data_IF_923666757666
#
_entry.id   IF_923666757666
#
_cell.length_a   1.000
_cell.length_b   1.000
_cell.length_c   1.000
_cell.angle_alpha   90.00
_cell.angle_beta   90.00
_cell.angle_gamma   90.00
#
_symmetry.space_group_name_H-M   'P 1'
#
loop_
_entity.id
_entity.type
_entity.pdbx_description
1 polymer ?
#
# COMPACT_ATOMS: atom_id res chain seq x y z
N UNK A 1 -23.28 12.43 -3.01
CA UNK A 1 -24.04 11.07 -2.73
C UNK A 1 -22.76 10.47 -3.15
N UNK A 2 -21.66 9.99 -3.02
CA UNK A 2 -20.19 9.25 -3.03
C UNK A 2 -19.26 8.85 -2.28
N UNK A 3 -20.01 8.95 -0.81
CA UNK A 3 -18.81 8.98 0.35
C UNK A 3 -18.48 7.73 0.96
N UNK A 4 -19.76 6.93 0.39
CA UNK A 4 -19.08 5.17 1.00
C UNK A 4 -18.65 4.71 0.64
N UNK A 5 -18.71 3.99 -0.63
CA UNK A 5 -18.34 3.35 -1.19
C UNK A 5 -16.60 3.28 -1.48
N UNK A 6 -16.06 4.84 -1.65
CA UNK A 6 -14.16 4.64 -1.46
C UNK A 6 -13.72 4.13 -0.28
N UNK A 7 -14.65 4.45 1.07
CA UNK A 7 -13.90 3.87 2.25
C UNK A 7 -13.63 2.25 2.51
N UNK A 8 -14.96 1.92 1.87
CA UNK A 8 -14.81 0.32 2.12
C UNK A 8 -13.94 0.22 1.08
N UNK A 9 -13.54 0.29 0.04
CA UNK A 9 -12.36 -0.14 -0.84
C UNK A 9 -10.82 0.14 -0.73
N UNK A 10 -11.08 1.10 -0.05
CA UNK A 10 -9.12 1.24 1.20
C UNK A 10 -9.29 0.88 2.09
N UNK A 11 -10.45 0.52 2.76
CA UNK A 11 -10.30 -0.40 3.78
C UNK A 11 -9.99 -2.31 3.52
N UNK A 12 -10.51 -2.66 2.64
CA UNK A 12 -10.50 -3.92 1.80
C UNK A 12 -8.80 -4.06 1.28
N UNK A 13 -8.51 -3.02 0.56
CA UNK A 13 -7.16 -2.57 0.16
C UNK A 13 -5.72 -2.42 1.27
N UNK A 14 -6.10 -1.90 2.68
CA UNK A 14 -5.56 -1.62 4.01
C UNK A 14 -5.54 -3.59 4.10
N UNK A 15 -6.63 -4.31 4.45
CA UNK A 15 -6.39 -5.46 4.90
C UNK A 15 -6.06 -6.42 4.08
N UNK A 16 -5.81 -6.29 2.70
CA UNK A 16 -4.78 -7.23 1.65
C UNK A 16 -3.57 -6.50 1.61
N UNK A 17 -3.57 -5.46 1.75
CA UNK A 17 -1.73 -5.14 1.69
C UNK A 17 -1.00 -5.47 3.58
N UNK A 18 -1.59 -5.67 4.91
CA UNK A 18 -1.45 -5.55 5.97
C UNK A 18 -1.50 -7.29 5.68
N UNK A 19 -1.92 -8.18 5.04
CA UNK A 19 -1.72 -9.25 4.77
C UNK A 19 -0.90 -10.16 4.33
N UNK A 20 -0.86 -9.06 3.61
CA UNK A 20 1.03 -9.37 2.29
C UNK A 20 1.60 -9.07 3.09
N UNK A 21 1.96 -7.99 3.66
CA UNK A 21 2.99 -7.63 4.95
C UNK A 21 3.60 -8.90 5.80
N UNK A 22 2.90 -9.25 5.94
CA UNK A 22 2.34 -10.52 7.43
C UNK A 22 3.13 -11.64 7.06
N UNK A 23 2.42 -12.18 5.32
CA UNK A 23 2.92 -13.49 4.78
C UNK A 23 4.81 -12.87 4.16
N UNK A 24 4.73 -11.51 3.84
CA UNK A 24 6.60 -11.64 3.28
C UNK A 24 7.08 -11.60 4.79
N UNK A 25 6.85 -10.98 6.33
CA UNK A 25 7.48 -11.29 7.02
C UNK A 25 7.46 -12.23 7.73
N UNK A 26 6.70 -12.99 7.92
CA UNK A 26 7.15 -14.58 7.93
C UNK A 26 8.18 -15.65 7.32
N UNK A 27 8.12 -15.17 5.57
CA UNK A 27 8.83 -15.49 4.95
C UNK A 27 10.19 -14.95 5.08
N UNK A 28 10.13 -13.66 5.42
CA UNK A 28 11.69 -13.43 5.84
C UNK A 28 12.17 -13.79 7.27
N UNK A 29 11.51 -14.32 7.99
CA UNK A 29 11.91 -15.59 9.22
C UNK A 29 12.24 -16.72 8.91
N UNK A 30 11.53 -17.44 7.93
CA UNK A 30 11.67 -18.50 7.55
C UNK A 30 12.76 -18.75 6.65
N UNK A 31 13.56 -17.83 5.92
CA UNK A 31 14.62 -17.74 4.98
C UNK A 31 15.69 -16.85 5.54
N UNK A 32 15.56 -16.23 6.44
CA UNK A 32 16.79 -15.38 6.88
C UNK A 32 17.37 -13.83 5.67
N UNK A 33 16.63 -13.51 5.14
CA UNK A 33 17.08 -12.83 3.52
C UNK A 33 16.79 -11.90 4.03
N UNK A 34 17.88 -10.63 3.65
CA UNK A 34 17.91 -9.28 3.35
C UNK A 34 16.82 -8.52 2.80
N UNK A 35 16.83 -9.74 1.17
CA UNK A 35 15.96 -9.43 0.57
C UNK A 35 14.47 -9.69 0.41
N UNK A 36 13.90 -10.73 1.24
CA UNK A 36 12.63 -10.82 1.81
C UNK A 36 12.23 -9.60 3.20
N UNK A 37 13.05 -9.37 3.82
CA UNK A 37 13.31 -7.77 5.10
C UNK A 37 13.17 -6.76 4.19
N UNK A 38 13.51 -6.68 3.27
CA UNK A 38 13.84 -5.51 2.25
C UNK A 38 11.73 -5.16 1.63
N UNK A 39 11.56 -6.53 1.08
CA UNK A 39 10.29 -6.91 0.74
C UNK A 39 8.66 -6.17 1.54
N UNK A 40 9.24 -6.95 3.02
CA UNK A 40 8.52 -7.10 3.77
C UNK A 40 8.35 -5.76 3.93
N UNK A 41 9.45 -4.89 4.66
CA UNK A 41 9.27 -3.42 4.68
C UNK A 41 8.68 -2.64 4.15
N UNK A 42 8.68 -2.95 2.75
CA UNK A 42 8.11 -2.40 1.29
C UNK A 42 6.26 -2.23 2.12
N UNK A 43 6.00 -3.48 1.79
CA UNK A 43 4.20 -3.89 1.66
C UNK A 43 3.44 -3.21 3.20
N UNK A 44 4.83 -2.69 4.52
CA UNK A 44 4.38 -2.17 5.81
C UNK A 44 3.99 -0.29 4.96
N UNK A 45 5.31 0.22 4.19
CA UNK A 45 4.94 1.45 3.76
C UNK A 45 3.94 1.29 3.08
N UNK A 46 3.47 0.64 1.85
CA UNK A 46 2.24 0.56 1.36
C UNK A 46 1.00 0.69 2.14
N UNK A 47 1.12 -0.35 3.31
CA UNK A 47 -0.09 0.05 4.08
C UNK A 47 -0.02 1.26 5.33
N UNK A 48 0.85 1.73 5.32
CA UNK A 48 0.76 3.05 5.83
C UNK A 48 0.17 4.38 4.83
N UNK A 49 0.55 4.26 3.59
CA UNK A 49 0.10 5.09 2.56
C UNK A 49 -1.60 4.92 2.34
N UNK A 50 -1.88 3.86 2.63
CA UNK A 50 -3.60 3.71 2.77
C UNK A 50 -3.89 4.15 4.13
N UNK A 51 -3.44 3.89 5.31
CA UNK A 51 -3.57 4.77 6.23
C UNK A 51 -3.59 6.07 6.04
N UNK A 52 -2.98 6.80 5.38
CA UNK A 52 -2.68 8.17 5.24
C UNK A 52 -3.92 8.57 4.40
N UNK A 53 -4.30 7.95 3.20
CA UNK A 53 -5.78 7.98 2.46
C UNK A 53 -6.94 8.20 3.22
N UNK A 54 -7.22 7.04 4.07
CA UNK A 54 -8.11 7.02 5.27
C UNK A 54 -8.37 8.51 6.16
N UNK A 55 -7.21 8.73 6.45
CA UNK A 55 -7.17 9.95 7.49
C UNK A 55 -7.19 11.03 6.42
N UNK A 56 -7.02 11.32 5.38
CA UNK A 56 -7.03 11.96 4.48
C UNK A 56 -8.64 12.13 3.94
N UNK A 57 -9.39 11.08 3.78
CA UNK A 57 -10.88 10.85 3.71
C UNK A 57 -11.65 11.20 5.17
N UNK A 58 -11.22 11.11 6.13
CA UNK A 58 -12.20 11.36 7.70
C UNK A 58 -11.68 13.03 7.62
N UNK A 59 -10.55 13.42 7.28
CA UNK A 59 -10.47 15.24 7.74
C UNK A 59 -11.19 15.77 6.41
N UNK A 60 -11.90 15.12 5.39
CA UNK A 60 -12.65 15.76 4.49
C UNK A 60 -13.85 15.89 4.62
N UNK A 61 -14.23 15.17 5.46
CA UNK A 61 -15.79 14.87 6.16
C UNK A 61 -16.19 16.09 7.58
N UNK A 62 -14.79 17.07 7.98
CA UNK A 62 -14.49 17.38 9.03
C UNK A 62 -15.89 18.83 8.60
N UNK A 63 -16.53 19.54 8.97
CA UNK A 63 -17.35 20.46 9.16
C UNK A 63 -16.99 21.68 8.79
N UNK A 64 -17.47 22.72 7.91
CA UNK A 64 -16.73 23.99 7.87
C UNK A 64 -16.91 24.74 9.12
N UNK A 65 -15.61 25.80 9.62
CA UNK A 65 -15.18 26.38 10.77
C UNK A 65 -15.22 27.73 9.75
N UNK A 66 -14.73 28.56 10.71
CA UNK A 66 -14.04 30.66 10.77
C UNK A 66 -13.38 30.03 9.65
N UNK A 67 -12.19 29.11 9.76
CA UNK A 67 -10.90 29.94 9.00
C UNK A 67 -11.19 28.87 7.76
N UNK A 68 -12.16 27.35 7.53
CA UNK A 68 -12.51 27.40 6.36
C UNK A 68 -13.60 27.06 5.78
N UNK A 69 -14.41 28.27 5.15
CA UNK A 69 -16.22 28.36 5.30
C UNK A 69 -16.57 27.67 4.26
N UNK A 70 -15.70 27.15 3.21
CA UNK A 70 -16.12 26.09 2.47
C UNK A 70 -16.01 24.41 2.73
N UNK A 71 -15.70 24.68 3.78
CA UNK A 71 -15.44 23.05 4.38
C UNK A 71 -14.43 22.32 3.88
N UNK A 72 -13.90 21.25 4.20
CA UNK A 72 -12.63 20.66 4.05
C UNK A 72 -12.89 19.49 3.31
N UNK A 73 -13.16 19.55 2.22
CA UNK A 73 -13.67 18.39 1.36
C UNK A 73 -12.43 18.14 0.63
N UNK A 74 -11.75 19.15 0.02
CA UNK A 74 -10.82 19.32 -0.98
C UNK A 74 -9.57 18.45 0.12
N UNK A 75 -9.47 18.82 1.34
CA UNK A 75 -8.44 17.70 2.00
C UNK A 75 -7.56 16.86 1.56
N UNK A 76 -9.09 16.01 0.86
CA UNK A 76 -8.58 14.54 0.33
C UNK A 76 -7.60 14.51 -0.54
N UNK A 77 -7.99 15.28 -1.73
CA UNK A 77 -7.07 15.73 -2.71
C UNK A 77 -5.42 15.87 -2.55
N UNK A 78 -5.18 16.53 -1.05
CA UNK A 78 -3.66 17.09 -0.82
C UNK A 78 -3.41 15.98 -0.12
N UNK A 79 -4.48 15.20 0.88
CA UNK A 79 -3.44 13.84 1.24
C UNK A 79 -2.92 12.91 0.00
N UNK A 80 -4.25 12.96 -1.23
CA UNK A 80 -3.66 12.05 -1.90
C UNK A 80 -2.58 12.53 -3.03
N UNK A 81 -2.34 13.56 -3.11
CA UNK A 81 -1.35 14.05 -3.48
C UNK A 81 0.20 14.14 -2.65
N UNK A 82 0.35 14.10 -1.81
CA UNK A 82 1.39 13.87 -0.63
C UNK A 82 1.52 12.31 -1.01
N UNK A 83 0.39 11.22 -0.43
CA UNK A 83 0.48 10.15 -0.98
C UNK A 83 1.21 9.86 -2.25
N UNK A 84 0.63 10.10 -3.34
CA UNK A 84 1.96 10.14 -5.11
C UNK A 84 2.87 10.40 -4.83
N UNK A 85 3.66 11.77 -3.98
CA UNK A 85 4.73 11.86 -3.97
C UNK A 85 5.77 11.00 -2.88
N UNK A 86 5.07 10.61 -1.92
CA UNK A 86 6.20 9.65 -1.40
C UNK A 86 6.06 8.59 -2.02
N UNK A 87 5.14 7.40 -2.60
CA UNK A 87 5.05 6.82 -3.44
C UNK A 87 6.06 6.63 -4.65
N UNK A 88 6.08 8.15 -5.32
CA UNK A 88 6.66 7.68 -6.33
C UNK A 88 8.38 8.23 -6.15
N UNK A 89 8.52 9.32 -4.54
CA UNK A 89 9.88 9.61 -4.31
C UNK A 89 10.57 8.23 -3.86
N UNK A 90 10.22 7.74 -2.77
CA UNK A 90 10.34 6.74 -1.74
C UNK A 90 10.53 5.58 -2.69
N UNK A 91 9.56 4.99 -3.60
CA UNK A 91 8.90 3.74 -4.03
C UNK A 91 10.22 3.96 -5.37
N UNK A 92 10.30 4.93 -6.24
CA UNK A 92 11.28 4.75 -7.14
C UNK A 92 12.41 5.42 -7.15
N UNK A 93 12.91 5.65 -5.99
CA UNK A 93 14.33 5.89 -5.61
C UNK A 93 15.03 4.57 -5.04
N UNK A 94 14.13 4.26 -3.93
CA UNK A 94 14.59 2.91 -3.57
C UNK A 94 14.47 1.73 -4.56
N UNK A 95 13.72 1.18 -5.93
CA UNK A 95 13.32 0.45 -7.06
C UNK A 95 14.65 0.77 -8.07
N UNK A 96 14.96 2.29 -7.81
CA UNK A 96 16.17 2.54 -9.08
C UNK A 96 17.64 1.98 -8.44
N UNK A 97 17.68 2.16 -6.40
CA UNK A 97 18.72 1.70 -6.32
C UNK A 97 18.63 -0.04 -6.13
N UNK A 98 18.01 -0.50 -5.63
CA UNK A 98 17.92 -1.83 -5.73
C UNK A 98 18.26 -2.58 -7.03
N UNK A 99 17.74 -1.74 -7.99
CA UNK A 99 17.62 -2.51 -9.39
C UNK A 99 19.45 -2.14 -9.83
N UNK A 100 19.68 -0.95 -9.12
CA UNK A 100 21.25 -0.94 -9.83
C UNK A 100 21.94 -1.92 -9.00
N UNK A 101 22.02 -2.12 -7.75
CA UNK A 101 22.69 -2.90 -6.66
C UNK A 101 22.43 -4.32 -6.52
N UNK A 102 21.44 -4.74 -7.33
CA UNK A 102 21.27 -6.24 -8.18
C UNK A 102 21.94 -6.27 -8.97
N UNK A 103 21.78 -5.46 -10.40
CA UNK A 103 22.51 -5.80 -11.10
C UNK A 103 23.98 -5.95 -11.07
N UNK A 104 24.81 -5.08 -9.95
CA UNK A 104 25.99 -5.42 -9.84
C UNK A 104 26.83 -5.95 -8.73
N UNK A 105 25.75 -6.63 -8.30
CA UNK A 105 25.82 -7.75 -6.63
C UNK A 105 24.60 -8.91 -7.03
N UNK A 106 25.04 -9.64 -8.10
CA UNK A 106 24.03 -10.83 -8.07
C UNK A 106 23.58 -11.89 -6.75
N UNK A 107 23.00 -11.24 -6.03
CA UNK A 107 22.43 -12.35 -5.16
C UNK A 107 21.93 -13.56 -5.87
N UNK A 108 22.52 -14.90 -5.46
CA UNK A 108 21.39 -15.94 -5.85
C UNK A 108 20.09 -15.72 -5.05
N UNK A 109 19.01 -16.41 -5.74
CA UNK A 109 17.87 -16.69 -5.41
C UNK A 109 17.90 -17.74 -4.24
N UNK A 110 17.86 -17.58 -2.88
CA UNK A 110 17.17 -18.57 -2.29
C UNK A 110 15.97 -18.82 -1.64
N UNK A 111 15.64 -20.16 -1.53
CA UNK A 111 14.30 -20.18 -1.01
C UNK A 111 12.88 -19.67 -2.05
N UNK A 112 13.36 -20.01 -3.58
CA UNK A 112 12.24 -19.78 -4.63
C UNK A 112 10.83 -20.17 -4.26
N UNK A 113 11.25 -21.24 -3.56
CA UNK A 113 9.79 -22.09 -3.25
C UNK A 113 8.77 -21.11 -1.81
N UNK A 114 9.42 -20.84 -1.12
CA UNK A 114 8.92 -19.82 0.04
C UNK A 114 8.30 -17.98 -1.00
N UNK A 115 9.59 -17.92 -1.60
CA UNK A 115 8.76 -16.52 -2.35
C UNK A 115 7.57 -16.67 -3.03
N UNK A 116 7.64 -17.67 -4.23
CA UNK A 116 6.76 -18.20 -5.01
C UNK A 116 5.65 -18.62 -3.69
N UNK A 117 5.22 -19.15 -3.06
CA UNK A 117 3.95 -19.48 -2.36
C UNK A 117 3.52 -17.68 -1.48
N UNK A 118 4.55 -16.73 -1.10
CA UNK A 118 3.94 -15.65 -0.69
C UNK A 118 3.20 -14.76 -1.73
N UNK A 119 3.81 -14.96 -3.21
CA UNK A 119 3.63 -14.32 -4.60
C UNK A 119 1.99 -14.66 -4.99
N UNK A 120 1.77 -16.05 -4.79
CA UNK A 120 0.24 -16.92 -4.57
C UNK A 120 -0.56 -16.23 -3.64
N UNK A 121 0.32 -15.92 -2.32
CA UNK A 121 -1.54 -15.70 -1.36
C UNK A 121 -1.72 -14.11 -1.64
N UNK A 122 -0.02 -13.22 -2.16
CA UNK A 122 -0.21 -12.08 -2.22
C UNK A 122 -1.29 -11.47 -3.73
N UNK A 123 -1.05 -11.90 -4.71
CA UNK A 123 -2.02 -12.09 -5.47
C UNK A 123 -3.50 -12.51 -5.18
N UNK A 124 -3.97 -13.27 -4.27
CA UNK A 124 -4.75 -13.90 -4.06
C UNK A 124 -5.76 -13.16 -3.19
N UNK A 125 -4.89 -12.16 -2.18
CA UNK A 125 -5.72 -11.13 -1.22
C UNK A 125 -5.97 -9.54 -1.94
N UNK A 126 -4.63 -9.32 -3.13
CA UNK A 126 -4.89 -8.16 -4.05
C UNK A 126 -6.05 -8.24 -4.78
N UNK A 127 -6.27 -9.73 -5.35
CA UNK A 127 -8.00 -10.04 -6.32
C UNK A 127 -8.99 -10.23 -5.60
N UNK A 128 -8.65 -9.98 -4.07
CA UNK A 128 -9.91 -9.94 -3.34
C UNK A 128 -9.99 -8.52 -2.87
N UNK A 129 -9.20 -7.69 -2.88
CA UNK A 129 -9.11 -6.29 -3.03
C UNK A 129 -9.36 -5.72 -4.01
N UNK A 130 -9.03 -6.18 -5.40
CA UNK A 130 -9.49 -5.53 -6.46
C UNK A 130 -10.71 -5.48 -6.76
N UNK A 131 -11.09 -6.84 -6.64
CA UNK A 131 -13.15 -7.38 -6.73
C UNK A 131 -13.56 -6.25 -6.07
N UNK A 132 -13.12 -6.05 -4.43
CA UNK A 132 -13.88 -5.18 -3.57
C UNK A 132 -14.09 -4.06 -4.46
N UNK A 133 -12.76 -3.33 -4.70
CA UNK A 133 -13.49 -1.80 -5.24
C UNK A 133 -13.61 -1.89 -6.44
N UNK A 134 -13.50 -3.07 -7.19
CA UNK A 134 -14.24 -2.97 -8.22
C UNK A 134 -16.16 -2.61 -8.37
N UNK A 135 -16.07 -3.46 -7.38
CA UNK A 135 -17.80 -3.13 -7.00
C UNK A 135 -18.48 -2.10 -6.32
N UNK A 136 -17.61 -1.82 -6.00
CA UNK A 136 -17.48 -0.60 -4.82
C UNK A 136 -17.75 0.74 -6.19
N UNK A 137 -16.89 0.78 -7.22
CA UNK A 137 -16.97 1.74 -8.24
C UNK A 137 -17.96 1.33 -8.93
N UNK A 138 -18.64 0.17 -8.88
CA UNK A 138 -19.60 0.21 -10.10
C UNK A 138 -21.16 0.70 -9.71
N UNK A 139 -21.19 0.88 -8.48
CA UNK A 139 -22.41 1.05 -8.08
C UNK A 139 -22.39 2.42 -8.05
#
# INVERSE_FOLDING_TARGET
MSTEGGTKAVLAALAANVGIAISKFVAFILTGSSSMLSEAIHSVADSTNQLLLLLGGKRAKRAADPTHQFGYARVRYVYAFVVSIVLFLVGGIFSLYEGFHKFTHPEELRDVGIALAVLVIAIGLEAFSFRTAFKESNK
#
